data_IF_701582808479
#
_entry.id   IF_701582808479
#
_cell.length_a   1.000
_cell.length_b   1.000
_cell.length_c   1.000
_cell.angle_alpha   90.00
_cell.angle_beta   90.00
_cell.angle_gamma   90.00
#
_symmetry.space_group_name_H-M   'P 1'
#
loop_
_entity.id
_entity.type
_entity.pdbx_description
1 polymer ?
#
# COMPACT_ATOMS: atom_id res chain seq x y z
N UNK A 1 -8.16 -0.82 9.05
CA UNK A 1 -7.99 -2.10 8.25
C UNK A 1 -8.45 -2.24 7.21
N UNK A 2 -7.53 -2.60 6.45
CA UNK A 2 -7.79 -2.71 4.91
C UNK A 2 -8.10 -4.07 3.98
N UNK A 3 -8.36 -4.34 3.04
CA UNK A 3 -8.70 -5.65 2.45
C UNK A 3 -7.36 -5.94 2.20
N UNK A 4 -6.62 -6.94 2.75
CA UNK A 4 -5.80 -8.06 2.36
C UNK A 4 -6.15 -8.92 1.18
N UNK A 5 -5.42 -8.22 -0.10
CA UNK A 5 -5.41 -9.16 -1.39
C UNK A 5 -5.09 -10.82 -1.71
N UNK A 6 -4.26 -10.96 -0.39
CA UNK A 6 -4.22 -12.53 -0.03
C UNK A 6 -5.53 -13.15 -0.23
N UNK A 7 -6.59 -12.70 0.89
CA UNK A 7 -7.59 -13.21 1.21
C UNK A 7 -9.03 -13.52 -0.37
N UNK A 8 -8.41 -12.49 -1.05
CA UNK A 8 -9.18 -12.90 -2.62
C UNK A 8 -8.71 -13.43 -3.35
N UNK A 9 -7.37 -14.13 -3.10
CA UNK A 9 -6.49 -15.25 -3.46
C UNK A 9 -6.89 -16.69 -3.21
N UNK A 10 -7.36 -16.65 -1.93
CA UNK A 10 -7.82 -17.80 -1.40
C UNK A 10 -9.29 -18.31 -2.03
N UNK A 11 -10.00 -17.44 -1.79
CA UNK A 11 -11.64 -17.24 -2.11
C UNK A 11 -11.54 -17.89 -3.72
N UNK A 12 -10.75 -16.89 -4.67
CA UNK A 12 -10.82 -17.72 -5.94
C UNK A 12 -10.27 -19.02 -6.01
N UNK A 13 -9.61 -19.69 -5.24
CA UNK A 13 -9.42 -20.87 -5.31
C UNK A 13 -10.24 -22.14 -4.59
N UNK A 14 -10.74 -21.64 -3.69
CA UNK A 14 -11.73 -22.55 -2.71
C UNK A 14 -13.11 -22.32 -3.07
N UNK A 15 -13.22 -21.17 -3.51
CA UNK A 15 -14.86 -21.20 -4.46
C UNK A 15 -16.32 -20.42 -3.25
N UNK A 16 -15.40 -20.87 -1.90
CA UNK A 16 -16.18 -20.00 -0.96
C UNK A 16 -16.06 -19.29 -1.21
N UNK A 17 -17.43 -18.33 -0.70
CA UNK A 17 -17.60 -16.65 -0.08
C UNK A 17 -18.89 -16.96 0.65
N UNK A 18 -18.55 -17.89 1.64
CA UNK A 18 -19.95 -17.46 2.84
C UNK A 18 -19.59 -17.12 4.10
N UNK A 19 -20.36 -15.72 4.15
CA UNK A 19 -20.67 -15.05 5.51
C UNK A 19 -20.04 -16.11 6.75
N UNK A 20 -20.83 -17.27 6.71
CA UNK A 20 -20.60 -17.92 7.60
C UNK A 20 -19.10 -18.50 8.19
N UNK A 21 -18.63 -18.99 6.83
CA UNK A 21 -17.17 -19.46 7.12
C UNK A 21 -16.31 -18.20 7.78
N UNK A 22 -16.44 -16.93 7.00
CA UNK A 22 -15.85 -15.40 7.69
C UNK A 22 -15.93 -15.40 9.54
N UNK A 23 -17.85 -15.45 9.45
CA UNK A 23 -17.78 -15.47 11.08
C UNK A 23 -17.14 -16.74 11.69
N UNK A 24 -16.84 -17.77 11.39
CA UNK A 24 -16.15 -19.04 12.36
C UNK A 24 -14.70 -18.45 12.45
N UNK A 25 -13.87 -17.90 11.35
CA UNK A 25 -12.32 -17.65 11.41
C UNK A 25 -12.58 -16.47 12.25
N UNK A 26 -13.39 -15.37 12.23
CA UNK A 26 -13.40 -14.34 12.92
C UNK A 26 -13.56 -14.66 14.34
N UNK A 27 -14.57 -15.36 14.61
CA UNK A 27 -14.41 -15.82 16.39
C UNK A 27 -13.45 -16.98 16.86
N UNK A 28 -12.79 -17.66 15.72
CA UNK A 28 -11.62 -18.01 16.12
C UNK A 28 -10.44 -17.22 16.38
N UNK A 29 -10.43 -16.51 15.16
CA UNK A 29 -9.12 -15.49 15.79
C UNK A 29 -9.36 -14.76 16.71
N UNK A 30 -10.68 -14.58 17.49
CA UNK A 30 -11.01 -14.04 18.55
C UNK A 30 -10.70 -14.86 19.78
N UNK A 31 -11.05 -15.45 19.72
CA UNK A 31 -10.78 -16.82 20.47
C UNK A 31 -9.02 -17.00 21.23
N UNK A 32 -8.60 -16.86 19.59
CA UNK A 32 -7.02 -17.84 19.72
C UNK A 32 -6.51 -16.13 20.19
N UNK A 33 -6.95 -14.85 20.04
CA UNK A 33 -5.92 -13.63 20.35
C UNK A 33 -6.32 -13.35 21.78
N UNK A 34 -7.31 -13.84 22.51
CA UNK A 34 -7.65 -13.83 24.05
C UNK A 34 -7.20 -14.94 24.53
N UNK A 35 -6.42 -16.38 23.81
CA UNK A 35 -5.48 -17.30 24.66
C UNK A 35 -4.60 -16.44 25.08
N UNK A 36 -3.96 -17.25 26.50
CA UNK A 36 -2.67 -16.57 26.69
C UNK A 36 -1.55 -18.05 26.18
N UNK A 37 -2.20 -18.98 26.16
CA UNK A 37 -1.44 -19.98 25.90
C UNK A 37 -0.51 -19.60 24.09
N UNK A 38 -1.49 -19.09 23.47
CA UNK A 38 -1.32 -18.66 22.09
C UNK A 38 -0.10 -17.27 22.17
N UNK A 39 -0.27 -16.73 23.05
CA UNK A 39 0.66 -15.38 23.44
C UNK A 39 1.98 -15.90 24.23
N UNK A 40 1.67 -16.62 24.42
CA UNK A 40 3.27 -17.36 25.18
C UNK A 40 4.14 -17.77 24.01
N UNK A 41 3.94 -18.72 23.58
CA UNK A 41 4.32 -19.63 22.25
C UNK A 41 4.43 -18.28 20.93
N UNK A 42 3.78 -17.35 20.67
CA UNK A 42 4.17 -15.91 19.62
C UNK A 42 5.38 -15.71 20.36
N UNK A 43 5.98 -15.52 21.81
CA UNK A 43 7.26 -15.15 22.51
C UNK A 43 8.29 -15.67 22.52
N UNK A 44 7.95 -16.87 22.41
CA UNK A 44 9.01 -17.53 22.18
C UNK A 44 9.66 -17.91 20.61
N UNK A 45 9.24 -17.21 19.63
CA UNK A 45 9.83 -17.17 18.69
C UNK A 45 10.86 -16.46 18.10
N UNK A 46 12.11 -16.51 17.67
CA UNK A 46 13.26 -15.76 17.57
C UNK A 46 13.07 -14.60 16.88
N UNK A 47 13.09 -13.20 17.21
CA UNK A 47 13.43 -12.14 16.52
C UNK A 47 13.57 -11.63 14.74
N UNK A 48 15.09 -12.74 14.81
CA UNK A 48 15.07 -13.66 13.22
C UNK A 48 14.13 -13.92 12.67
N UNK A 49 12.95 -14.85 13.18
CA UNK A 49 11.86 -15.55 12.26
C UNK A 49 10.90 -14.47 11.98
N UNK A 50 10.53 -13.19 12.58
CA UNK A 50 9.75 -12.20 13.26
C UNK A 50 9.86 -11.07 11.89
N UNK A 51 11.05 -11.04 11.80
CA UNK A 51 11.97 -9.99 11.02
C UNK A 51 11.72 -10.40 9.26
N UNK A 52 12.39 -11.90 8.96
CA UNK A 52 11.52 -12.86 7.78
C UNK A 52 10.58 -12.83 7.25
N UNK A 53 10.03 -12.76 8.35
CA UNK A 53 7.92 -13.04 7.91
C UNK A 53 7.19 -11.75 7.66
N UNK A 54 8.24 -10.74 7.92
CA UNK A 54 8.10 -8.92 8.15
C UNK A 54 8.37 -8.50 6.32
N UNK A 55 9.53 -9.10 6.15
CA UNK A 55 10.18 -8.72 5.15
C UNK A 55 9.21 -9.19 4.02
N UNK A 56 8.73 -10.69 4.12
CA UNK A 56 7.77 -10.80 3.11
C UNK A 56 6.32 -10.09 2.83
N UNK A 57 6.03 -9.78 3.63
CA UNK A 57 4.45 -8.89 3.45
C UNK A 57 5.26 -7.61 3.13
N UNK A 58 6.04 -7.03 3.55
CA UNK A 58 6.99 -5.47 2.52
C UNK A 58 7.46 -6.23 1.21
N UNK A 59 7.76 -6.72 0.69
CA UNK A 59 7.97 -7.53 -0.24
C UNK A 59 6.85 -7.83 -1.13
N UNK A 60 5.90 -8.13 -0.88
CA UNK A 60 4.96 -8.37 -1.38
C UNK A 60 3.80 -6.95 -1.85
N UNK A 61 3.82 -6.41 -0.17
CA UNK A 61 3.14 -4.50 -0.34
C UNK A 61 3.77 -4.22 -1.60
N UNK A 62 5.15 -3.82 -1.46
CA UNK A 62 5.87 -3.09 -2.46
C UNK A 62 5.48 -3.93 -3.65
N UNK A 63 5.60 -4.90 -4.24
CA UNK A 63 4.92 -5.70 -5.77
C UNK A 63 3.78 -5.36 -5.74
N UNK A 64 2.90 -5.66 -5.06
CA UNK A 64 1.46 -5.09 -5.49
C UNK A 64 1.38 -3.70 -5.59
N UNK A 65 2.09 -2.90 -4.77
CA UNK A 65 1.89 -1.37 -5.20
C UNK A 65 2.46 -0.83 -6.61
N UNK A 66 3.32 -1.62 -6.83
CA UNK A 66 4.14 -1.20 -8.07
C UNK A 66 3.39 -1.55 -9.08
N UNK A 67 2.57 -3.39 -9.29
CA UNK A 67 1.67 -3.62 -10.05
C UNK A 67 0.16 -2.48 -10.31
N UNK A 68 -0.11 -2.20 -9.35
CA UNK A 68 -1.27 -1.44 -9.45
C UNK A 68 -0.84 0.09 -10.09
N UNK A 69 0.36 0.18 -10.00
CA UNK A 69 1.30 1.74 -11.09
C UNK A 69 1.08 1.34 -12.54
N UNK A 70 1.48 0.08 -12.53
CA UNK A 70 1.89 -0.63 -13.58
C UNK A 70 0.34 -0.54 -14.72
N UNK A 71 -0.39 -0.94 -14.10
CA UNK A 71 -2.33 -1.44 -14.57
C UNK A 71 -2.47 -0.02 -15.97
N UNK A 72 -1.42 1.07 -15.57
CA UNK A 72 -2.22 2.66 -16.21
C UNK A 72 -0.66 3.13 -17.20
N UNK A 73 0.16 2.02 -17.14
CA UNK A 73 1.02 2.23 -17.90
C UNK A 73 2.14 2.91 -17.72
N UNK A 74 3.74 2.96 -18.06
CA UNK A 74 4.88 3.58 -18.09
C UNK A 74 5.16 4.91 -18.87
N UNK A 75 4.00 5.95 -19.02
CA UNK A 75 4.33 6.57 -19.86
C UNK A 75 5.36 7.97 -19.16
N UNK A 76 5.81 8.92 -20.09
CA UNK A 76 6.62 9.37 -19.51
C UNK A 76 6.02 10.91 -17.89
N UNK A 77 4.67 10.88 -18.50
CA UNK A 77 3.91 11.52 -17.10
C UNK A 77 4.30 10.73 -16.15
N UNK A 78 3.25 9.68 -16.08
CA UNK A 78 2.61 8.48 -15.11
C UNK A 78 4.50 8.20 -14.14
N UNK A 79 5.76 8.29 -15.11
CA UNK A 79 6.89 7.88 -14.39
C UNK A 79 7.65 8.90 -14.04
N UNK A 80 6.83 10.02 -14.05
CA UNK A 80 7.55 11.81 -13.64
C UNK A 80 6.66 11.47 -11.85
N UNK A 81 5.56 11.52 -12.03
CA UNK A 81 4.43 11.39 -11.20
C UNK A 81 5.18 10.32 -10.14
N UNK A 82 5.51 9.03 -10.15
CA UNK A 82 5.47 8.20 -9.28
C UNK A 82 7.11 8.74 -8.90
N UNK A 83 8.60 8.61 -9.93
CA UNK A 83 9.47 8.88 -9.41
C UNK A 83 9.60 10.29 -8.43
N UNK A 84 9.08 11.12 -8.88
CA UNK A 84 8.91 12.75 -7.88
C UNK A 84 8.41 12.20 -6.54
N UNK A 85 7.33 11.54 -6.56
CA UNK A 85 6.19 10.91 -5.06
C UNK A 85 6.99 10.14 -4.46
N UNK A 86 7.78 9.30 -4.94
CA UNK A 86 8.66 8.38 -3.88
C UNK A 86 9.77 9.16 -3.57
N UNK A 87 10.83 9.86 -4.42
CA UNK A 87 12.02 10.41 -4.34
C UNK A 87 11.56 11.26 -3.02
N UNK A 88 10.58 12.14 -2.87
CA UNK A 88 9.71 13.11 -1.91
C UNK A 88 9.68 12.65 -0.38
N UNK A 89 8.41 11.19 -0.94
CA UNK A 89 8.17 10.35 0.54
C UNK A 89 9.63 9.68 1.36
N UNK A 90 10.55 9.42 0.25
CA UNK A 90 11.59 9.03 1.49
C UNK A 90 12.78 9.49 1.62
N UNK A 91 13.06 11.08 0.69
CA UNK A 91 13.68 12.48 1.18
C UNK A 91 13.06 13.03 2.67
N UNK A 92 11.72 12.86 2.88
CA UNK A 92 11.51 13.54 4.01
C UNK A 92 11.71 12.54 4.89
N UNK A 93 11.35 11.31 4.61
CA UNK A 93 12.18 10.18 5.77
C UNK A 93 13.87 10.18 6.30
N UNK A 94 14.85 10.83 5.57
CA UNK A 94 16.06 10.53 5.30
C UNK A 94 16.70 12.18 5.79
N UNK A 95 15.64 13.16 5.45
CA UNK A 95 16.16 14.50 5.85
C UNK A 95 14.71 15.03 6.53
N UNK A 96 14.30 14.71 7.94
CA UNK A 96 13.22 15.44 8.78
C UNK A 96 13.57 16.65 8.80
N UNK A 97 14.80 17.09 8.90
CA UNK A 97 15.40 18.35 9.63
C UNK A 97 14.78 20.09 8.73
N UNK A 98 14.51 19.29 7.22
CA UNK A 98 14.30 20.09 6.12
C UNK A 98 12.80 20.61 6.34
N UNK A 99 12.12 19.82 7.22
CA UNK A 99 10.72 20.68 7.85
C UNK A 99 10.42 21.69 8.76
N UNK A 100 11.76 21.77 9.52
CA UNK A 100 11.92 22.37 10.76
C UNK A 100 11.30 23.67 10.65
N UNK A 101 11.31 24.08 9.50
CA UNK A 101 10.93 25.40 8.98
C UNK A 101 9.33 25.44 8.82
N UNK A 102 8.68 24.86 9.04
CA UNK A 102 7.29 24.56 8.71
C UNK A 102 6.39 24.48 9.57
N UNK A 103 5.05 24.83 10.27
CA UNK A 103 4.37 25.12 11.08
C UNK A 103 4.16 23.48 11.64
N UNK A 104 4.17 22.95 12.88
CA UNK A 104 4.22 21.30 13.61
C UNK A 104 3.32 20.32 13.13
N UNK A 105 1.78 21.21 12.68
CA UNK A 105 1.02 20.36 11.30
C UNK A 105 1.52 19.58 10.69
N UNK A 106 2.43 20.69 9.84
CA UNK A 106 2.76 19.62 8.03
C UNK A 106 3.76 18.73 8.84
N UNK A 107 5.19 19.36 9.48
CA UNK A 107 6.13 18.74 9.87
C UNK A 107 5.67 17.26 10.58
N UNK A 108 4.79 17.11 11.37
CA UNK A 108 4.20 15.89 11.79
C UNK A 108 3.54 15.11 10.28
N UNK A 109 2.95 15.42 9.78
CA UNK A 109 1.95 15.12 8.74
C UNK A 109 3.33 14.61 8.19
N UNK A 110 4.16 14.90 7.55
CA UNK A 110 5.14 14.92 6.33
C UNK A 110 6.68 13.99 6.94
N UNK A 111 6.87 14.05 8.35
CA UNK A 111 7.39 13.86 8.86
C UNK A 111 7.69 12.03 8.94
N UNK A 112 6.55 12.14 10.26
CA UNK A 112 6.53 10.78 11.02
C UNK A 112 5.87 9.84 9.62
N UNK A 113 4.99 10.41 8.71
CA UNK A 113 4.67 9.15 7.81
C UNK A 113 5.16 9.70 6.25
N UNK A 114 6.43 8.67 5.66
CA UNK A 114 6.35 8.58 4.77
C UNK A 114 5.83 8.43 3.20
N UNK A 115 5.18 7.36 3.61
CA UNK A 115 3.46 6.88 2.82
C UNK A 115 2.67 8.06 2.25
N UNK A 116 2.26 8.72 3.19
CA UNK A 116 1.55 10.05 3.47
C UNK A 116 1.86 11.29 2.42
N UNK A 117 3.20 11.73 2.98
CA UNK A 117 3.90 12.47 2.25
C UNK A 117 4.09 12.30 0.83
N UNK A 118 4.29 10.97 0.55
CA UNK A 118 4.72 10.73 -0.83
C UNK A 118 3.77 10.97 -1.72
N UNK A 119 2.30 10.68 -0.97
CA UNK A 119 1.12 10.28 -1.85
C UNK A 119 0.29 12.05 -1.93
N UNK A 120 0.69 12.72 -0.76
CA UNK A 120 0.54 14.01 -1.14
C UNK A 120 0.95 14.97 -2.56
N UNK A 121 2.19 14.43 -2.78
CA UNK A 121 3.65 14.63 -3.47
C UNK A 121 2.69 14.27 -5.03
N UNK A 122 2.46 13.01 -4.95
CA UNK A 122 1.74 12.32 -6.49
C UNK A 122 -0.01 13.60 -6.72
N UNK A 123 -0.75 13.50 -5.32
CA UNK A 123 -1.57 13.66 -5.65
C UNK A 123 -1.99 15.88 -6.42
N UNK A 124 -0.57 16.71 -5.75
CA UNK A 124 -0.58 17.46 -6.18
C UNK A 124 -0.14 17.54 -7.82
N UNK A 125 0.99 16.72 -7.81
CA UNK A 125 1.52 16.50 -9.39
C UNK A 125 0.27 16.21 -10.32
N UNK A 126 -0.42 15.23 -9.24
CA UNK A 126 -0.85 15.08 -10.53
C UNK A 126 -2.64 15.95 -10.87
N UNK A 127 -3.03 16.62 -9.62
CA UNK A 127 -3.51 17.82 -9.72
C UNK A 127 -3.17 18.61 -11.10
N UNK A 128 -2.10 19.10 -11.03
CA UNK A 128 -1.16 19.86 -11.63
C UNK A 128 -1.12 19.87 -13.06
N UNK A 129 -0.86 18.51 -13.24
CA UNK A 129 -1.07 18.02 -14.88
C UNK A 129 -2.20 17.82 -15.56
N UNK A 130 -3.60 17.41 -14.64
CA UNK A 130 -5.10 17.57 -14.87
C UNK A 130 -5.22 18.90 -15.38
N UNK A 131 -4.97 19.73 -14.68
CA UNK A 131 -5.21 21.43 -14.94
C UNK A 131 -4.24 22.10 -16.13
N UNK A 132 -3.24 20.95 -16.63
CA UNK A 132 -2.46 22.03 -17.18
C UNK A 132 -2.61 21.36 -18.93
N UNK A 133 -3.42 20.01 -18.67
CA UNK A 133 -3.69 19.45 -19.92
C UNK A 133 -5.38 18.73 -19.59
N UNK A 134 -6.22 19.77 -19.74
CA UNK A 134 -8.03 19.16 -19.78
C UNK A 134 -7.85 18.34 -20.80
N UNK A 135 -7.41 17.32 -20.80
CA UNK A 135 -8.30 16.29 -22.40
C UNK A 135 -7.64 15.33 -22.83
N UNK A 136 -6.54 15.20 -21.78
CA UNK A 136 -5.51 13.19 -22.17
C UNK A 136 -6.44 12.57 -20.84
N UNK A 137 -7.72 11.97 -21.90
CA UNK A 137 -8.21 10.70 -20.75
C UNK A 137 -7.21 9.73 -21.50
N UNK A 138 -6.52 9.04 -20.64
CA UNK A 138 -6.04 7.34 -20.43
C UNK A 138 -7.04 6.17 -21.20
N UNK A 139 -8.00 6.91 -22.16
CA UNK A 139 -8.86 5.83 -22.75
C UNK A 139 -7.88 4.73 -24.04
N UNK A 140 -7.03 4.33 -23.63
CA UNK A 140 -6.49 2.99 -23.57
C UNK A 140 -6.08 1.88 -23.37
N UNK A 141 -6.85 1.54 -22.57
CA UNK A 141 -6.96 0.28 -21.38
C UNK A 141 -8.10 -0.58 -21.99
N UNK A 142 -9.14 -0.02 -22.26
CA UNK A 142 -9.99 -0.95 -22.60
C UNK A 142 -10.21 -1.52 -24.00
N UNK A 143 -9.53 -1.52 -24.82
CA UNK A 143 -9.42 -2.11 -26.14
C UNK A 143 -8.85 -3.36 -26.51
N UNK A 144 -8.06 -3.58 -25.42
CA UNK A 144 -6.91 -5.09 -25.59
C UNK A 144 -7.44 -6.25 -25.18
N UNK A 145 -8.73 -6.13 -24.55
CA UNK A 145 -9.30 -7.37 -24.10
C UNK A 145 -10.52 -7.76 -24.49
N UNK A 146 -10.93 -7.69 -25.80
CA UNK A 146 -12.23 -7.35 -26.52
C UNK A 146 -11.67 -8.56 -28.28
N UNK A 147 -10.46 -8.82 -28.17
CA UNK A 147 -10.25 -9.27 -29.27
C UNK A 147 -9.22 -10.75 -29.25
N UNK A 148 -10.10 -11.27 -28.57
CA UNK A 148 -9.35 -12.95 -27.93
C UNK A 148 -10.86 -13.48 -27.64
#
# INVERSE_FOLDING_TARGET
>A
MGMFGQNSAIVSNTKVVSKFVLAIGGIGLFLAGISPLLANLIRTIPPCVVGGATLVIFSTLTTSGLRLVSMDGFNQENSMILGLSMASGIGFMVAPQVLEKFPKFIETLLADSSVVSGAMVAIIIQALYMVKFPGNKSDKVEDKNKSL
#
